data_IF_342821611362
#
_entry.id   IF_342821611362
#
_cell.length_a   1.000
_cell.length_b   1.000
_cell.length_c   1.000
_cell.angle_alpha   90.00
_cell.angle_beta   90.00
_cell.angle_gamma   90.00
#
_symmetry.space_group_name_H-M   'P 1'
#
loop_
_entity.id
_entity.type
_entity.pdbx_description
1 polymer ?
#
# COMPACT_ATOMS: atom_id res chain seq x y z
N UNK A 1 18.58 -6.60 24.01
CA UNK A 1 16.87 -6.83 24.76
C UNK A 1 16.84 -5.74 22.94
N UNK A 2 15.37 -6.48 22.44
CA UNK A 2 14.21 -5.50 21.75
C UNK A 2 13.90 -4.50 22.03
N UNK A 3 14.56 -3.44 21.90
CA UNK A 3 13.93 -1.50 22.26
C UNK A 3 12.38 -1.70 21.15
N UNK A 4 11.71 -1.47 22.00
CA UNK A 4 10.26 -0.89 21.69
C UNK A 4 9.84 0.00 20.66
N UNK A 5 8.93 0.22 19.76
CA UNK A 5 9.08 1.04 18.50
C UNK A 5 7.84 1.53 18.81
N UNK A 6 7.59 2.97 18.31
CA UNK A 6 6.28 3.55 18.34
C UNK A 6 5.66 3.56 16.55
N UNK A 7 4.69 3.06 16.81
CA UNK A 7 4.10 3.24 14.89
C UNK A 7 2.22 4.30 15.22
N UNK A 8 2.24 5.12 14.51
CA UNK A 8 1.36 5.43 14.07
C UNK A 8 0.61 5.52 12.57
N UNK A 9 -0.35 4.91 13.14
CA UNK A 9 -1.35 4.86 12.36
C UNK A 9 -2.64 5.52 11.67
N UNK A 10 -2.46 5.91 10.53
CA UNK A 10 -3.56 6.78 10.06
C UNK A 10 -4.57 6.16 9.05
N UNK A 11 -6.27 6.00 9.69
CA UNK A 11 -7.36 5.13 9.13
C UNK A 11 -7.65 6.56 8.05
N UNK A 12 -7.13 6.29 6.18
CA UNK A 12 -7.13 7.12 5.17
C UNK A 12 -8.77 7.03 4.85
N UNK A 13 -9.59 5.59 5.29
CA UNK A 13 -11.14 6.17 5.23
C UNK A 13 -11.34 6.03 6.85
N UNK A 14 -11.09 6.76 7.70
CA UNK A 14 -11.67 6.27 8.93
C UNK A 14 -12.47 4.80 9.31
N UNK A 15 -11.96 3.79 8.48
CA UNK A 15 -12.23 2.29 9.17
C UNK A 15 -10.67 1.72 8.96
N UNK A 16 -10.53 0.82 10.32
CA UNK A 16 -9.64 -0.31 10.06
C UNK A 16 -9.58 -1.33 9.67
N UNK A 17 -10.42 -1.48 8.40
CA UNK A 17 -10.30 -2.87 7.39
C UNK A 17 -9.81 -1.68 6.25
N UNK A 18 -10.10 -0.87 5.73
CA UNK A 18 -9.93 0.30 4.82
C UNK A 18 -8.44 0.36 4.33
N UNK A 19 -7.95 1.66 4.36
CA UNK A 19 -6.13 1.80 3.73
C UNK A 19 -6.02 2.61 4.79
N UNK A 20 -4.46 2.46 4.92
CA UNK A 20 -3.96 2.62 6.17
C UNK A 20 -2.55 3.43 6.08
N UNK A 21 -2.30 4.32 6.43
CA UNK A 21 -0.97 4.75 5.70
C UNK A 21 -0.37 4.25 7.68
N UNK A 22 0.81 4.18 7.45
CA UNK A 22 1.66 3.92 8.84
C UNK A 22 3.14 4.55 8.88
N UNK A 23 3.19 5.14 10.03
CA UNK A 23 4.32 5.97 10.34
C UNK A 23 5.65 4.94 11.36
N UNK A 24 6.91 5.08 11.32
CA UNK A 24 7.39 4.29 12.33
C UNK A 24 8.64 5.34 13.33
N UNK A 25 8.27 5.70 14.32
CA UNK A 25 9.36 6.87 14.73
C UNK A 25 10.42 6.93 14.18
N UNK A 26 11.85 7.50 13.74
CA UNK A 26 12.82 7.74 13.74
C UNK A 26 13.08 6.72 12.44
N UNK A 27 12.02 6.49 11.45
CA UNK A 27 12.18 6.06 9.91
C UNK A 27 11.57 6.86 9.34
N UNK A 28 12.27 7.35 8.12
CA UNK A 28 11.30 8.43 6.97
C UNK A 28 11.02 7.33 5.78
N UNK A 29 10.82 6.61 5.84
CA UNK A 29 10.49 5.58 5.16
C UNK A 29 8.27 5.68 5.68
N UNK A 30 7.60 5.58 4.71
CA UNK A 30 6.05 4.97 5.44
C UNK A 30 5.41 3.59 4.25
N UNK A 31 4.76 3.63 5.33
CA UNK A 31 4.25 2.24 5.42
C UNK A 31 2.58 1.97 4.73
N UNK A 32 2.13 1.07 3.91
CA UNK A 32 0.60 1.28 3.39
C UNK A 32 -0.01 -0.08 3.63
N UNK A 33 -0.82 -0.25 4.24
CA UNK A 33 -2.08 -1.59 4.15
C UNK A 33 -2.94 -0.87 2.95
N UNK A 34 -3.20 -1.86 2.14
CA UNK A 34 -4.25 -1.18 0.80
C UNK A 34 -4.85 -2.70 0.28
N UNK A 35 -6.30 -2.97 0.89
CA UNK A 35 -7.06 -3.76 0.31
C UNK A 35 -6.91 -3.85 -0.80
N UNK A 36 -6.96 -5.12 -1.86
CA UNK A 36 -7.02 -5.17 -3.20
C UNK A 36 -8.07 -4.56 -3.49
N UNK A 37 -9.81 -4.48 -3.47
CA UNK A 37 -10.64 -4.18 -3.83
C UNK A 37 -10.60 -2.60 -3.41
N UNK A 38 -9.68 -2.25 -2.87
CA UNK A 38 -9.41 -0.61 -2.78
C UNK A 38 -8.80 -0.03 -3.52
N UNK A 39 -8.31 -0.54 -4.76
CA UNK A 39 -6.81 -0.06 -5.58
C UNK A 39 -7.54 1.04 -6.09
N UNK A 40 -8.16 1.08 -6.84
CA UNK A 40 -9.43 1.93 -7.41
C UNK A 40 -9.61 3.72 -6.30
N UNK A 41 -9.72 3.41 -5.67
CA UNK A 41 -9.66 4.74 -4.78
C UNK A 41 -8.19 5.23 -4.68
N UNK A 42 -7.28 4.86 -4.86
CA UNK A 42 -6.31 5.17 -4.56
C UNK A 42 -5.80 6.54 -5.33
N UNK A 43 -6.48 6.71 -6.46
CA UNK A 43 -6.28 7.13 -8.22
C UNK A 43 -5.72 8.90 -7.67
N UNK A 44 -6.48 9.63 -6.75
CA UNK A 44 -6.36 10.72 -6.06
C UNK A 44 -6.29 11.08 -4.89
N UNK A 45 -5.43 9.86 -4.55
CA UNK A 45 -5.04 10.34 -2.74
C UNK A 45 -3.00 10.91 -2.66
N UNK A 46 -2.88 11.93 -2.33
CA UNK A 46 -1.79 12.98 -2.46
C UNK A 46 -0.75 12.27 -1.14
N UNK A 47 -1.29 11.31 -0.09
CA UNK A 47 -1.21 10.32 0.98
C UNK A 47 -0.02 9.14 0.40
N UNK A 48 -0.28 9.19 -0.87
CA UNK A 48 0.52 7.85 -1.72
C UNK A 48 1.56 8.41 -2.80
N UNK A 49 1.57 9.85 -2.86
CA UNK A 49 2.93 10.78 -3.53
C UNK A 49 4.40 10.81 -2.77
N UNK A 50 4.45 9.92 -2.43
CA UNK A 50 5.07 9.53 -1.54
C UNK A 50 6.72 8.52 -1.90
N UNK A 51 7.42 8.27 -1.01
CA UNK A 51 8.64 6.78 -1.41
C UNK A 51 7.81 5.99 0.36
N UNK A 52 8.09 4.75 -0.01
CA UNK A 52 7.84 3.83 1.40
C UNK A 52 7.40 2.29 0.62
N UNK A 53 7.02 1.41 1.42
CA UNK A 53 6.51 -0.01 1.25
C UNK A 53 4.97 -0.05 1.45
N UNK A 54 4.53 -0.51 0.58
CA UNK A 54 3.14 -1.25 0.62
C UNK A 54 3.00 -2.74 0.19
N UNK A 55 1.32 -3.08 1.25
CA UNK A 55 1.01 -4.16 1.46
C UNK A 55 -0.45 -4.13 0.97
N UNK A 56 -0.23 -5.44 -0.34
CA UNK A 56 -1.62 -5.14 -1.23
C UNK A 56 -2.27 -6.65 -0.36
N UNK A 57 -3.34 -6.25 0.07
CA UNK A 57 -4.09 -7.61 1.22
C UNK A 57 -4.72 -7.98 -0.06
N UNK A 58 -5.37 -9.38 -0.17
CA UNK A 58 -6.63 -10.21 -0.88
C UNK A 58 -7.02 -11.23 -0.62
N UNK A 59 -6.79 -11.90 -1.18
CA UNK A 59 -7.16 -13.66 -1.31
C UNK A 59 -6.40 -13.92 -3.16
N UNK A 60 -6.06 -15.15 -2.94
CA UNK A 60 -5.29 -15.61 -4.11
C UNK A 60 -6.86 -16.37 -4.62
N UNK A 61 -6.99 -16.21 -5.92
CA UNK A 61 -8.52 -16.52 -6.64
C UNK A 61 -8.89 -18.08 -6.95
N UNK A 62 -7.91 -18.64 -7.00
CA UNK A 62 -8.03 -20.27 -6.93
C UNK A 62 -8.47 -20.54 -5.77
N UNK A 63 -7.13 -20.53 -4.56
CA UNK A 63 -7.62 -21.16 -3.29
C UNK A 63 -8.27 -20.89 -2.33
N UNK A 64 -9.04 -19.33 -2.68
CA UNK A 64 -9.27 -18.33 -1.35
C UNK A 64 -8.63 -18.30 -0.38
N UNK A 65 -7.36 -18.48 -0.28
CA UNK A 65 -6.40 -18.63 0.64
C UNK A 65 -5.73 -16.89 0.73
N UNK A 66 -6.05 -16.50 2.13
CA UNK A 66 -5.58 -14.89 2.23
C UNK A 66 -3.65 -14.93 1.55
N UNK A 67 -3.55 -13.87 0.85
CA UNK A 67 -2.18 -13.60 0.19
C UNK A 67 -1.96 -12.10 0.45
N UNK A 68 -0.74 -11.55 0.70
CA UNK A 68 0.06 -10.21 0.84
C UNK A 68 0.72 -10.44 -0.14
N UNK A 69 0.78 -9.23 -1.11
CA UNK A 69 2.03 -8.82 -2.11
C UNK A 69 2.35 -7.42 -1.34
N UNK A 70 3.87 -7.39 -1.16
CA UNK A 70 4.84 -6.50 -0.40
C UNK A 70 5.50 -5.79 -1.68
N UNK A 71 5.17 -4.42 -2.01
CA UNK A 71 5.90 -3.60 -3.36
C UNK A 71 6.48 -2.58 -2.52
N UNK A 72 7.28 -1.92 -2.83
CA UNK A 72 7.66 -0.50 -2.54
C UNK A 72 8.10 0.14 -4.27
N UNK A 73 8.31 1.55 -3.74
CA UNK A 73 8.07 2.48 -4.75
C UNK A 73 9.12 3.86 -4.20
N UNK A 74 9.70 4.50 -5.09
CA UNK A 74 10.09 5.86 -4.65
C UNK A 74 9.50 7.23 -5.44
N UNK A 75 9.60 8.07 -4.99
CA UNK A 75 9.36 9.33 -5.39
C UNK A 75 10.18 9.74 -6.89
N UNK A 76 9.61 9.43 -8.30
CA UNK A 76 10.47 9.48 -9.46
C UNK A 76 10.28 11.49 -9.99
N UNK A 77 10.49 11.72 -10.94
CA UNK A 77 10.41 12.57 -12.24
C UNK A 77 9.31 13.29 -12.09
N UNK A 78 8.15 12.07 -12.23
CA UNK A 78 6.33 12.46 -12.28
C UNK A 78 6.18 12.97 -10.96
N UNK A 79 6.48 13.19 -9.87
CA UNK A 79 6.35 13.28 -8.45
C UNK A 79 5.33 12.20 -7.40
N UNK A 80 4.74 10.96 -8.80
CA UNK A 80 3.61 10.05 -7.75
C UNK A 80 4.40 8.95 -6.86
N UNK A 81 5.13 8.74 -6.80
CA UNK A 81 5.87 7.95 -5.34
C UNK A 81 4.89 6.40 -6.11
N UNK A 82 4.66 5.98 -4.85
CA UNK A 82 3.69 4.67 -4.62
C UNK A 82 2.82 4.23 -5.43
N UNK A 83 1.92 5.50 -5.45
CA UNK A 83 0.39 6.16 -6.13
C UNK A 83 0.52 5.44 -7.77
N UNK A 84 1.77 5.41 -8.42
CA UNK A 84 2.22 5.20 -9.79
C UNK A 84 2.33 3.61 -10.20
N UNK A 85 3.15 2.79 -8.82
CA UNK A 85 2.94 1.77 -8.77
C UNK A 85 1.67 0.70 -8.60
N UNK A 86 1.00 1.85 -7.52
CA UNK A 86 -0.21 0.73 -7.74
C UNK A 86 -1.43 1.05 -8.14
N UNK A 87 -1.28 2.02 -9.64
CA UNK A 87 -1.59 2.36 -10.72
C UNK A 87 -1.62 1.22 -11.72
N UNK A 88 -0.48 0.45 -11.81
CA UNK A 88 0.41 -0.39 -12.51
C UNK A 88 -0.07 -2.18 -12.02
N UNK A 89 -0.78 -2.15 -11.07
CA UNK A 89 -1.21 -3.05 -10.18
C UNK A 89 -2.24 -3.07 -10.79
N UNK A 90 -3.39 -2.28 -10.67
CA UNK A 90 -4.69 -2.35 -10.38
C UNK A 90 -5.10 -2.46 -12.51
N UNK A 91 -4.29 -1.71 -13.31
CA UNK A 91 -4.44 -2.48 -14.75
C UNK A 91 -3.38 -3.61 -15.10
N UNK A 92 -3.04 -4.41 -14.37
CA UNK A 92 -2.61 -5.79 -14.69
C UNK A 92 -3.57 -6.85 -14.04
N UNK A 93 -4.80 -5.97 -13.38
CA UNK A 93 -5.57 -7.21 -13.38
C UNK A 93 -6.13 -7.88 -14.13
N UNK A 94 -6.51 -6.79 -15.24
CA UNK A 94 -6.94 -7.12 -16.75
C UNK A 94 -5.96 -8.38 -17.98
N UNK A 95 -4.90 -8.82 -17.51
CA UNK A 95 -3.59 -9.30 -18.18
C UNK A 95 -2.96 -10.27 -17.19
N UNK A 96 -3.71 -11.66 -16.38
CA UNK A 96 -3.20 -12.83 -16.33
C UNK A 96 -2.01 -12.99 -15.06
N UNK A 97 -1.63 -14.24 -15.32
CA UNK A 97 -1.17 -14.76 -13.55
C UNK A 97 0.65 -14.85 -13.81
N UNK A 98 1.08 -14.67 -12.79
CA UNK A 98 2.03 -15.59 -13.04
C UNK A 98 2.62 -16.18 -11.25
#
# INVERSE_FOLDING_TARGET
>A
MARGKSINMYLMDGDVNGRIKCTLANWTGLAFKIPRTSLDLCKDRDELKQTGVYFLFGKDDQTDKSVVYIGQAGIRKNGEGILNRLQEHNEKVIISPT
#
